data_IF_166132308586
#
_entry.id   IF_166132308586
#
_cell.length_a   1.000
_cell.length_b   1.000
_cell.length_c   1.000
_cell.angle_alpha   90.00
_cell.angle_beta   90.00
_cell.angle_gamma   90.00
#
_symmetry.space_group_name_H-M   'P 1'
#
loop_
_entity.id
_entity.type
_entity.pdbx_description
1 polymer ?
#
# COMPACT_ATOMS: atom_id res chain seq x y z
N UNK A 1 48.48 40.74 45.88
CA UNK A 1 48.72 38.89 44.94
C UNK A 1 47.22 38.14 44.83
N UNK A 2 47.06 38.55 43.45
CA UNK A 2 46.16 37.79 42.95
C UNK A 2 46.63 36.66 41.97
N UNK A 3 46.27 35.37 42.17
CA UNK A 3 46.33 34.19 41.44
C UNK A 3 45.05 33.98 40.81
N UNK A 4 46.21 34.23 39.24
CA UNK A 4 44.64 34.08 38.29
C UNK A 4 44.68 32.46 38.00
N UNK A 5 43.86 31.47 37.95
CA UNK A 5 43.11 30.76 37.66
C UNK A 5 42.96 30.50 36.48
N UNK A 6 44.05 29.36 35.53
CA UNK A 6 43.96 28.90 33.94
C UNK A 6 43.03 27.95 33.97
N UNK A 7 42.07 28.05 33.52
CA UNK A 7 41.04 27.29 33.12
C UNK A 7 41.23 26.38 31.85
N UNK A 8 41.74 25.04 31.91
CA UNK A 8 42.43 23.89 31.10
C UNK A 8 40.77 23.33 30.36
N UNK A 9 41.07 23.72 29.24
CA UNK A 9 39.95 22.65 28.13
C UNK A 9 40.46 21.86 27.94
N UNK A 10 38.97 20.60 28.41
CA UNK A 10 39.77 19.18 27.68
C UNK A 10 39.26 18.97 26.16
N UNK A 11 40.00 18.60 25.52
CA UNK A 11 39.97 18.51 24.24
C UNK A 11 39.10 17.02 24.12
N UNK A 12 37.60 16.91 23.89
CA UNK A 12 37.28 15.67 23.50
C UNK A 12 37.47 15.13 21.95
N UNK A 13 38.25 13.99 21.61
CA UNK A 13 37.88 13.68 20.25
C UNK A 13 37.02 12.97 19.93
N UNK A 14 36.27 14.00 19.27
CA UNK A 14 35.20 12.89 18.77
C UNK A 14 35.54 11.66 17.67
N UNK A 15 35.52 10.59 18.03
CA UNK A 15 35.90 9.54 17.27
C UNK A 15 33.87 9.61 17.15
N UNK A 16 33.26 10.09 16.28
CA UNK A 16 32.10 9.53 15.46
C UNK A 16 32.21 8.45 14.21
N UNK A 17 32.60 7.25 14.72
CA UNK A 17 32.24 6.36 13.83
C UNK A 17 31.18 6.43 13.14
N UNK A 18 30.43 7.50 12.17
CA UNK A 18 29.20 7.10 11.79
C UNK A 18 28.95 6.07 10.77
N UNK A 19 28.29 5.13 11.35
CA UNK A 19 27.57 3.62 10.97
C UNK A 19 26.60 4.05 10.07
N UNK A 20 26.87 4.32 8.58
CA UNK A 20 26.05 4.37 7.60
C UNK A 20 25.29 3.46 7.40
N UNK A 21 24.18 3.45 8.16
CA UNK A 21 23.16 2.12 7.88
C UNK A 21 22.56 2.27 6.82
N UNK A 22 23.31 1.62 5.59
CA UNK A 22 22.50 1.86 4.76
C UNK A 22 21.47 0.85 4.90
N UNK A 23 20.00 1.67 4.36
CA UNK A 23 18.94 0.99 4.20
C UNK A 23 18.70 0.05 2.97
N UNK A 24 18.27 -1.14 3.34
CA UNK A 24 18.59 -2.50 2.27
C UNK A 24 17.40 -1.52 0.99
N UNK A 25 18.40 -2.01 -0.51
CA UNK A 25 17.12 -1.33 -0.94
C UNK A 25 15.77 -2.29 -1.08
N UNK A 26 14.83 -1.48 -1.25
CA UNK A 26 13.58 -2.04 -1.02
C UNK A 26 13.42 -3.59 -2.17
N UNK A 27 12.63 -4.80 -1.60
CA UNK A 27 12.45 -6.26 -2.90
C UNK A 27 11.17 -5.49 -3.45
N UNK A 28 11.83 -5.84 -4.97
CA UNK A 28 10.72 -5.51 -5.69
C UNK A 28 8.92 -6.47 -5.52
N UNK A 29 7.86 -6.19 -5.60
CA UNK A 29 6.99 -6.57 -5.50
C UNK A 29 6.61 -7.78 -6.76
N UNK A 30 6.44 -8.95 -5.91
CA UNK A 30 5.68 -9.98 -7.12
C UNK A 30 4.15 -10.27 -6.74
N UNK A 31 3.38 -10.20 -7.86
CA UNK A 31 1.94 -10.10 -7.70
C UNK A 31 1.19 -11.70 -6.69
N UNK A 32 2.12 -12.96 -7.53
CA UNK A 32 1.33 -13.83 -7.00
C UNK A 32 1.99 -14.59 -5.68
N UNK A 33 3.01 -13.49 -4.86
CA UNK A 33 3.64 -14.35 -3.82
C UNK A 33 3.13 -13.21 -2.74
N UNK A 34 3.19 -11.66 -3.01
CA UNK A 34 3.51 -10.44 -2.21
C UNK A 34 2.10 -10.13 -1.76
N UNK A 35 0.66 -10.32 -2.71
CA UNK A 35 -0.49 -9.81 -1.93
C UNK A 35 -1.55 -10.81 -2.04
N UNK A 36 -2.13 -10.88 -1.16
CA UNK A 36 -3.62 -11.42 -0.59
C UNK A 36 -4.40 -11.92 -2.19
N UNK A 37 -4.70 -13.33 -1.43
CA UNK A 37 -5.65 -14.44 -2.44
C UNK A 37 -6.81 -13.49 -2.07
N UNK A 38 -7.71 -13.54 -1.11
CA UNK A 38 -8.67 -13.01 -0.82
C UNK A 38 -9.41 -11.61 -0.68
N UNK A 39 -10.48 -11.12 -1.26
CA UNK A 39 -10.95 -10.36 -1.91
C UNK A 39 -11.48 -9.21 -0.39
N UNK A 40 -11.30 -7.96 0.06
CA UNK A 40 -12.01 -6.77 0.22
C UNK A 40 -13.36 -6.73 -0.81
N UNK A 41 -14.38 -7.01 0.26
CA UNK A 41 -15.75 -7.64 -0.09
C UNK A 41 -16.48 -5.83 -0.81
N UNK A 42 -17.41 -6.35 -1.36
CA UNK A 42 -17.94 -5.52 -2.13
C UNK A 42 -19.34 -4.92 -1.34
N UNK A 43 -20.02 -3.69 -0.61
CA UNK A 43 -21.04 -3.76 -0.13
C UNK A 43 -22.33 -3.44 -1.01
N UNK A 44 -21.34 -2.64 -2.38
CA UNK A 44 -22.84 -3.09 -3.17
C UNK A 44 -22.39 -4.10 -4.34
N UNK A 45 -23.91 -4.14 -5.06
CA UNK A 45 -23.40 -4.83 -6.70
C UNK A 45 -23.42 -3.22 -7.70
N UNK A 46 -22.76 -3.05 -8.72
CA UNK A 46 -22.53 -2.08 -9.11
C UNK A 46 -22.92 -2.88 -10.45
N UNK A 47 -23.84 -2.15 -11.33
CA UNK A 47 -24.33 -1.92 -12.85
C UNK A 47 -24.19 -0.77 -13.69
N UNK A 48 -23.52 -0.79 -14.48
CA UNK A 48 -22.74 0.23 -15.14
C UNK A 48 -23.49 0.29 -16.73
N UNK A 49 -24.25 1.08 -17.00
CA UNK A 49 -24.90 1.36 -17.94
C UNK A 49 -24.10 1.98 -19.13
N UNK A 50 -23.54 1.40 -20.19
CA UNK A 50 -22.57 2.07 -21.27
C UNK A 50 -22.76 2.90 -22.01
N UNK A 51 -24.25 2.80 -22.49
CA UNK A 51 -25.00 3.82 -23.20
C UNK A 51 -25.49 4.91 -22.37
N UNK A 52 -26.33 4.90 -21.60
CA UNK A 52 -26.53 5.90 -20.74
C UNK A 52 -25.61 6.52 -19.42
N UNK A 53 -24.20 6.02 -19.44
CA UNK A 53 -23.22 6.48 -18.58
C UNK A 53 -24.00 6.32 -16.94
N UNK A 54 -25.29 5.56 -16.89
CA UNK A 54 -25.98 5.83 -15.65
C UNK A 54 -25.16 4.22 -14.85
N UNK A 55 -24.91 4.93 -13.24
CA UNK A 55 -24.94 3.69 -12.74
C UNK A 55 -26.04 3.54 -11.85
N UNK A 56 -26.52 2.35 -12.07
CA UNK A 56 -27.31 1.18 -10.63
C UNK A 56 -26.68 0.52 -9.63
N UNK A 57 -26.96 0.74 -8.97
CA UNK A 57 -26.13 -0.30 -7.11
C UNK A 57 -27.77 -0.46 -6.54
N UNK A 58 -27.03 -1.87 -6.17
CA UNK A 58 -27.93 -2.29 -4.70
C UNK A 58 -27.26 -3.10 -3.93
N UNK A 59 -28.08 -2.74 -2.79
CA UNK A 59 -27.37 -3.26 -1.59
C UNK A 59 -26.85 -5.34 -1.99
N UNK A 60 -25.94 -6.05 -1.26
CA UNK A 60 -25.70 -7.31 -1.46
C UNK A 60 -26.25 -7.77 -0.70
N UNK A 61 -27.02 -9.00 -0.79
CA UNK A 61 -27.75 -10.08 -0.10
C UNK A 61 -27.29 -11.47 -0.38
N UNK A 62 -26.76 -12.33 0.50
CA UNK A 62 -25.73 -11.69 2.09
C UNK A 62 -25.41 -10.70 2.00
N UNK A 63 -25.05 -9.54 3.18
CA UNK A 63 -24.20 -8.74 3.37
C UNK A 63 -23.28 -9.00 3.66
N UNK A 64 -22.11 -8.68 2.64
CA UNK A 64 -20.74 -9.04 3.19
C UNK A 64 -19.99 -9.14 4.14
N UNK A 65 -19.15 -9.61 4.63
CA UNK A 65 -18.53 -9.55 6.29
C UNK A 65 -17.44 -9.12 6.06
N UNK A 66 -16.75 -8.80 5.02
CA UNK A 66 -15.27 -7.86 5.10
C UNK A 66 -14.96 -6.95 3.93
N UNK A 67 -16.31 -5.70 4.53
CA UNK A 67 -15.93 -4.70 3.19
C UNK A 67 -15.65 -3.55 3.64
N UNK A 68 -15.10 -2.50 3.39
CA UNK A 68 -14.45 -1.31 3.47
C UNK A 68 -13.40 -1.73 4.33
N UNK A 69 -12.58 -2.54 3.48
CA UNK A 69 -10.92 -2.92 4.21
C UNK A 69 -9.69 -2.49 3.00
N UNK A 70 -10.16 -1.78 2.16
CA UNK A 70 -9.34 -1.81 0.96
C UNK A 70 -7.95 -1.23 1.73
N UNK A 71 -8.00 -0.24 2.11
CA UNK A 71 -7.18 0.46 2.68
C UNK A 71 -6.37 -0.12 3.97
N UNK A 72 -6.69 -0.75 4.44
CA UNK A 72 -6.26 -2.03 5.07
C UNK A 72 -5.72 -2.75 5.00
N UNK A 73 -6.01 -3.35 3.85
CA UNK A 73 -5.55 -4.36 2.93
C UNK A 73 -4.15 -3.82 2.03
N UNK A 74 -3.97 -3.04 1.38
CA UNK A 74 -2.91 -2.20 0.73
C UNK A 74 -1.83 -1.84 1.74
N UNK A 75 -2.19 -1.26 3.03
CA UNK A 75 -1.34 -0.89 3.98
C UNK A 75 -0.25 -2.35 4.26
N UNK A 76 -1.42 -3.15 4.75
CA UNK A 76 -1.27 -4.84 5.43
C UNK A 76 -0.22 -5.50 4.20
N UNK A 77 -0.31 -5.35 2.90
CA UNK A 77 0.64 -5.59 1.89
C UNK A 77 2.07 -5.53 2.25
N UNK A 78 1.51 -3.91 1.68
CA UNK A 78 3.18 -3.44 2.10
C UNK A 78 3.73 -3.69 3.13
N UNK A 79 3.31 -4.04 4.45
CA UNK A 79 3.76 -4.36 5.84
C UNK A 79 4.51 -5.46 5.69
N UNK A 80 3.42 -6.70 5.06
CA UNK A 80 3.85 -8.01 4.84
C UNK A 80 5.29 -8.04 4.11
N UNK A 81 5.43 -7.18 3.11
CA UNK A 81 6.38 -6.99 1.90
C UNK A 81 7.64 -6.63 2.77
N UNK A 82 7.72 -5.55 3.32
CA UNK A 82 8.70 -5.06 4.63
C UNK A 82 8.98 -5.77 5.17
N UNK A 83 8.03 -6.13 6.52
CA UNK A 83 8.62 -6.82 7.81
C UNK A 83 8.44 -8.20 7.93
N UNK A 84 7.88 -9.01 7.14
CA UNK A 84 7.77 -10.03 7.10
C UNK A 84 8.45 -11.20 5.92
N UNK A 85 9.07 -12.39 6.50
CA UNK A 85 9.91 -13.28 6.00
C UNK A 85 9.52 -14.87 6.05
N UNK A 86 8.71 -14.70 4.60
CA UNK A 86 8.53 -16.01 4.42
C UNK A 86 9.58 -17.66 4.55
N UNK A 87 9.49 -18.60 5.11
CA UNK A 87 10.14 -19.49 5.13
C UNK A 87 9.48 -20.85 4.86
N UNK A 88 9.02 -21.25 3.38
CA UNK A 88 8.50 -22.81 3.75
C UNK A 88 9.38 -23.84 4.18
N UNK A 89 10.22 -23.78 4.23
CA UNK A 89 11.10 -25.02 4.42
C UNK A 89 10.98 -25.14 5.98
N UNK A 90 10.73 -24.26 6.62
CA UNK A 90 10.88 -23.97 8.00
C UNK A 90 9.76 -24.86 8.89
N UNK A 91 9.79 -25.26 9.96
CA UNK A 91 8.83 -26.01 10.86
C UNK A 91 7.73 -25.03 10.83
N UNK A 92 6.09 -25.49 10.73
CA UNK A 92 5.32 -24.31 10.71
C UNK A 92 5.21 -24.24 12.34
N UNK A 93 4.49 -23.12 12.68
CA UNK A 93 4.81 -22.89 14.14
C UNK A 93 3.67 -23.47 15.18
N UNK A 94 3.77 -23.70 16.21
CA UNK A 94 3.37 -24.40 17.09
C UNK A 94 1.92 -24.55 16.68
N UNK A 95 1.22 -23.60 16.56
CA UNK A 95 -0.45 -23.45 16.98
C UNK A 95 -0.50 -21.98 16.15
N UNK A 96 -2.36 -21.82 16.09
CA UNK A 96 -2.60 -20.76 15.58
C UNK A 96 -2.78 -19.42 16.21
N UNK A 97 -2.19 -19.20 17.55
CA UNK A 97 -2.37 -18.68 18.07
C UNK A 97 -0.93 -17.29 18.10
N UNK A 98 0.28 -18.46 17.84
CA UNK A 98 1.79 -18.21 17.37
C UNK A 98 1.25 -17.11 15.99
N UNK A 99 1.03 -17.81 14.97
CA UNK A 99 0.32 -16.94 13.80
C UNK A 99 -0.10 -15.72 13.66
N UNK A 100 -1.25 -15.54 14.74
CA UNK A 100 -1.64 -14.43 14.93
C UNK A 100 -1.08 -13.27 15.68
N UNK A 101 -0.07 -13.71 16.40
CA UNK A 101 1.08 -12.43 17.44
C UNK A 101 1.92 -12.71 16.02
N UNK A 102 2.25 -13.33 15.11
CA UNK A 102 3.47 -12.76 14.16
C UNK A 102 2.13 -11.82 13.28
N UNK A 103 1.45 -12.13 12.70
CA UNK A 103 0.91 -10.96 11.89
C UNK A 103 0.41 -9.84 12.90
N UNK A 104 0.32 -9.73 13.88
CA UNK A 104 -0.26 -8.60 15.02
C UNK A 104 1.17 -7.84 14.81
N UNK A 105 2.52 -8.53 15.43
CA UNK A 105 3.91 -8.03 15.17
C UNK A 105 4.39 -7.64 14.22
N UNK A 106 3.65 -7.95 12.78
CA UNK A 106 3.98 -6.81 11.40
C UNK A 106 3.48 -5.86 10.94
N UNK A 107 1.92 -6.23 11.57
CA UNK A 107 1.14 -5.43 11.46
C UNK A 107 1.26 -3.82 12.73
N UNK A 108 2.06 -4.37 13.61
CA UNK A 108 2.68 -3.03 14.53
C UNK A 108 3.64 -2.15 14.06
N UNK A 109 3.95 -2.42 12.87
CA UNK A 109 5.35 -2.09 11.74
C UNK A 109 4.94 -0.83 11.09
N UNK A 110 5.89 0.17 11.29
CA UNK A 110 6.02 1.79 10.30
C UNK A 110 5.65 0.90 8.68
N UNK A 111 4.65 0.86 8.09
CA UNK A 111 4.35 0.91 6.45
C UNK A 111 5.17 1.76 5.45
N UNK A 112 5.65 2.56 6.41
CA UNK A 112 6.33 3.65 5.51
C UNK A 112 8.10 3.33 5.34
N UNK A 113 8.72 2.34 6.12
CA UNK A 113 9.71 2.05 6.02
C UNK A 113 10.63 0.75 6.35
N UNK A 114 11.11 -0.09 4.99
CA UNK A 114 11.17 -1.54 5.26
C UNK A 114 12.42 -1.66 6.26
N UNK A 115 12.13 -2.55 6.86
CA UNK A 115 13.26 -3.24 8.01
C UNK A 115 14.13 -3.98 7.69
N UNK A 116 15.72 -3.96 7.79
CA UNK A 116 16.68 -5.06 7.69
C UNK A 116 16.12 -6.61 7.46
N UNK A 117 16.53 -7.16 6.69
CA UNK A 117 16.35 -8.44 6.45
C UNK A 117 16.11 -9.51 8.28
N UNK A 118 17.61 -8.95 8.98
CA UNK A 118 17.52 -9.77 10.45
C UNK A 118 16.23 -9.29 11.27
N UNK A 119 15.62 -8.07 10.99
CA UNK A 119 14.65 -7.48 11.68
C UNK A 119 13.20 -8.19 11.20
N UNK A 120 13.29 -8.70 10.00
CA UNK A 120 12.44 -9.13 9.74
C UNK A 120 11.31 -10.60 10.60
N UNK A 121 10.02 -10.41 10.99
CA UNK A 121 9.41 -11.37 11.20
C UNK A 121 8.95 -12.69 10.46
N UNK A 122 9.93 -13.87 10.81
CA UNK A 122 9.58 -15.33 10.55
C UNK A 122 8.04 -15.70 10.26
N UNK A 123 7.57 -16.23 9.40
CA UNK A 123 6.58 -16.81 8.98
C UNK A 123 7.02 -17.70 7.96
N UNK A 124 7.28 -18.82 8.86
CA UNK A 124 7.44 -20.07 8.79
C UNK A 124 6.18 -20.99 7.63
N UNK A 125 6.90 -21.95 6.63
CA UNK A 125 5.59 -23.00 6.31
C UNK A 125 5.28 -22.25 4.63
N UNK A 126 5.30 -21.18 4.29
CA UNK A 126 4.89 -20.30 3.42
C UNK A 126 5.79 -19.91 2.57
N UNK A 127 5.16 -19.82 1.00
CA UNK A 127 6.67 -18.90 0.30
C UNK A 127 6.18 -17.30 0.35
N UNK A 128 4.92 -17.32 0.67
CA UNK A 128 4.54 -15.74 0.53
C UNK A 128 3.50 -15.46 1.41
N UNK A 129 2.93 -13.96 1.05
CA UNK A 129 1.43 -13.62 1.83
C UNK A 129 0.53 -14.00 0.85
N UNK A 130 0.49 -14.71 -0.21
CA UNK A 130 -0.42 -15.21 -0.92
C UNK A 130 -1.14 -16.77 -0.62
N UNK A 131 -0.08 -17.75 -0.83
CA UNK A 131 -0.03 -18.92 -0.11
C UNK A 131 -0.47 -18.70 1.30
N UNK A 132 -0.23 -17.83 2.38
CA UNK A 132 -0.48 -17.58 3.45
C UNK A 132 -2.05 -17.07 3.91
N UNK A 133 -2.47 -16.44 3.12
CA UNK A 133 -3.61 -15.44 3.08
C UNK A 133 -4.51 -16.60 2.29
N UNK A 134 -4.64 -17.43 1.34
CA UNK A 134 -4.96 -18.67 1.07
C UNK A 134 -5.41 -19.59 2.16
N UNK A 135 -4.25 -20.30 3.14
CA UNK A 135 -4.30 -20.82 4.12
C UNK A 135 -5.16 -20.60 5.35
N UNK A 136 -4.67 -19.29 5.48
CA UNK A 136 -5.33 -18.51 7.03
C UNK A 136 -5.78 -17.42 6.66
N UNK A 137 -6.87 -17.30 5.81
CA UNK A 137 -7.84 -15.95 5.51
C UNK A 137 -8.45 -15.36 6.90
N UNK A 138 -9.12 -16.02 7.24
CA UNK A 138 -9.69 -16.03 8.73
C UNK A 138 -9.02 -15.20 10.06
N UNK A 139 -7.80 -15.64 9.92
CA UNK A 139 -6.55 -15.20 11.03
C UNK A 139 -6.18 -13.87 10.54
N UNK A 140 -6.11 -13.95 9.19
CA UNK A 140 -6.01 -12.46 8.73
C UNK A 140 -6.77 -10.90 8.39
N UNK A 141 -8.15 -11.41 8.19
CA UNK A 141 -9.37 -11.23 8.13
C UNK A 141 -9.36 -10.53 9.67
N UNK A 142 -8.90 -10.71 10.67
CA UNK A 142 -9.26 -10.57 12.16
C UNK A 142 -8.27 -9.83 12.47
N UNK A 143 -6.48 -9.96 12.34
CA UNK A 143 -5.62 -9.01 13.17
C UNK A 143 -5.14 -8.03 12.22
N UNK A 144 -5.07 -8.28 10.43
CA UNK A 144 -4.76 -6.95 9.91
C UNK A 144 -5.46 -5.79 10.00
N UNK A 145 -6.58 -5.63 10.96
CA UNK A 145 -6.93 -4.46 11.07
C UNK A 145 -8.91 -4.22 10.86
N UNK A 146 -9.04 -3.13 11.61
CA UNK A 146 -11.25 -3.26 11.09
C UNK A 146 -11.13 -2.18 10.19
N UNK A 147 -12.29 -2.39 10.27
CA UNK A 147 -13.09 -0.72 9.64
C UNK A 147 -12.79 0.53 9.63
N UNK A 148 -13.02 0.94 10.97
CA UNK A 148 -12.49 2.30 11.23
C UNK A 148 -10.94 2.66 10.69
N UNK A 149 -10.14 1.80 11.43
CA UNK A 149 -9.22 2.07 10.76
C UNK A 149 -8.87 2.44 8.84
N UNK A 150 -9.95 1.29 8.28
CA UNK A 150 -10.07 2.00 6.82
C UNK A 150 -10.87 3.31 6.73
N UNK A 151 -11.65 3.25 7.11
CA UNK A 151 -12.36 4.90 7.47
C UNK A 151 -11.59 6.13 7.60
N UNK A 152 -10.71 5.97 8.96
CA UNK A 152 -9.71 7.13 9.11
C UNK A 152 -9.05 7.12 8.04
N UNK A 153 -8.41 5.83 7.44
CA UNK A 153 -7.37 6.07 6.41
C UNK A 153 -7.45 6.47 4.63
N UNK A 154 -9.41 6.97 4.55
CA UNK A 154 -9.80 7.05 3.29
C UNK A 154 -10.37 8.30 3.91
N UNK A 155 -10.32 8.97 4.60
CA UNK A 155 -10.72 10.52 4.66
C UNK A 155 -9.55 10.97 4.31
N UNK A 156 -8.82 11.15 3.26
CA UNK A 156 -7.86 12.23 3.57
C UNK A 156 -8.36 13.06 2.78
N UNK A 157 -8.15 14.10 3.43
CA UNK A 157 -8.38 15.88 3.52
C UNK A 157 -8.09 16.32 1.83
N UNK A 158 -7.39 15.94 0.96
CA UNK A 158 -7.01 16.31 -0.19
C UNK A 158 -8.21 16.15 -1.52
N UNK A 159 -9.13 14.77 -1.03
CA UNK A 159 -10.24 13.83 -1.91
C UNK A 159 -11.11 15.03 -1.92
N UNK A 160 -11.36 16.26 -0.76
CA UNK A 160 -12.24 16.99 -0.96
C UNK A 160 -12.28 18.08 -1.60
N UNK A 161 -11.04 18.42 -2.47
CA UNK A 161 -10.64 19.29 -3.26
C UNK A 161 -9.77 18.92 -4.93
N UNK A 162 -10.35 20.28 -5.62
CA UNK A 162 -9.48 19.91 -6.94
C UNK A 162 -8.09 19.60 -7.07
N UNK A 163 -7.63 18.56 -7.85
CA UNK A 163 -6.35 18.26 -8.16
C UNK A 163 -5.80 18.71 -9.02
N UNK A 164 -4.85 20.18 -9.23
CA UNK A 164 -4.42 20.37 -10.88
C UNK A 164 -4.05 19.19 -11.41
N UNK A 165 -3.77 19.24 -13.03
CA UNK A 165 -2.97 18.51 -13.54
C UNK A 165 -1.45 18.33 -13.81
N UNK A 166 -1.01 19.40 -13.20
CA UNK A 166 0.58 19.48 -12.87
C UNK A 166 0.77 18.94 -11.86
N UNK A 167 -0.46 18.69 -10.58
CA UNK A 167 0.27 18.31 -9.34
C UNK A 167 -0.24 16.50 -10.26
N UNK A 168 -0.87 15.99 -10.72
CA UNK A 168 -1.14 14.65 -11.27
C UNK A 168 0.14 14.26 -12.00
N UNK A 169 0.84 15.38 -13.27
CA UNK A 169 1.99 14.91 -13.61
C UNK A 169 3.15 15.20 -12.58
N UNK A 170 3.55 15.46 -11.71
CA UNK A 170 4.56 14.93 -10.78
C UNK A 170 4.46 14.08 -9.84
N UNK A 171 2.73 13.73 -9.34
CA UNK A 171 2.40 12.24 -9.01
C UNK A 171 2.89 11.22 -9.47
N UNK A 172 2.70 11.44 -10.95
CA UNK A 172 3.32 10.01 -11.91
C UNK A 172 4.75 10.08 -11.74
N UNK A 173 5.27 11.52 -12.21
CA UNK A 173 7.05 11.11 -12.31
C UNK A 173 7.09 10.54 -11.27
N UNK A 174 6.94 10.88 -9.55
CA UNK A 174 7.37 10.23 -8.67
C UNK A 174 6.64 8.53 -8.20
N UNK A 175 5.72 8.21 -8.68
CA UNK A 175 5.58 6.88 -8.80
C UNK A 175 5.98 5.95 -9.36
N UNK A 176 6.46 6.61 -10.64
CA UNK A 176 7.62 5.92 -11.56
C UNK A 176 9.10 5.93 -11.19
N UNK A 177 9.46 6.99 -10.77
CA UNK A 177 10.55 7.12 -9.73
C UNK A 177 10.68 6.12 -8.73
N UNK A 178 9.60 6.05 -7.83
CA UNK A 178 10.03 5.52 -6.58
C UNK A 178 9.37 3.51 -7.24
N UNK A 179 8.86 3.15 -8.39
CA UNK A 179 8.51 1.55 -8.97
C UNK A 179 9.94 1.37 -9.25
N UNK A 180 10.60 2.36 -10.08
CA UNK A 180 12.21 2.63 -10.64
C UNK A 180 13.33 1.90 -9.53
N UNK A 181 13.05 2.30 -8.38
CA UNK A 181 14.15 1.51 -7.53
C UNK A 181 13.20 0.65 -6.44
N UNK A 182 12.73 0.18 -7.14
CA UNK A 182 12.06 -1.47 -6.22
C UNK A 182 11.07 -0.79 -5.09
N UNK A 183 10.31 0.20 -5.18
CA UNK A 183 9.34 1.16 -4.28
C UNK A 183 8.16 0.40 -4.61
N UNK A 184 7.02 0.45 -3.67
CA UNK A 184 5.69 -0.42 -4.01
C UNK A 184 5.02 0.60 -3.04
N UNK A 185 4.87 2.39 -3.71
CA UNK A 185 3.74 3.42 -3.64
C UNK A 185 2.24 3.02 -3.20
N UNK A 186 1.83 3.00 -2.10
CA UNK A 186 -0.04 3.32 -2.00
C UNK A 186 -0.47 4.47 -2.68
N UNK A 187 -1.14 4.37 -2.88
CA UNK A 187 -2.32 4.90 -3.99
C UNK A 187 -3.49 5.21 -3.28
N UNK A 188 -4.42 6.28 -3.06
CA UNK A 188 -5.28 6.62 -3.25
C UNK A 188 -6.55 6.97 -4.53
N UNK A 189 -7.41 6.71 -5.13
CA UNK A 189 -8.01 6.98 -6.14
C UNK A 189 -8.69 7.57 -5.71
N UNK A 190 -9.57 8.56 -6.38
CA UNK A 190 -10.47 9.89 -6.08
C UNK A 190 -10.78 10.23 -7.31
N UNK A 191 -12.42 10.62 -7.38
CA UNK A 191 -13.21 11.59 -8.56
C UNK A 191 -13.22 12.53 -7.82
N UNK A 192 -13.04 13.71 -7.89
CA UNK A 192 -13.46 14.79 -7.65
C UNK A 192 -14.59 15.68 -8.41
N UNK A 193 -15.85 15.69 -8.15
CA UNK A 193 -15.91 16.24 -6.61
C UNK A 193 -17.02 14.90 -6.87
N UNK A 194 -17.65 14.27 -7.43
CA UNK A 194 -18.84 13.34 -6.98
C UNK A 194 -18.26 11.98 -5.84
N UNK A 195 -16.88 12.27 -6.00
CA UNK A 195 -16.52 11.18 -4.96
C UNK A 195 -16.79 9.63 -5.37
N UNK A 196 -17.36 9.57 -6.43
CA UNK A 196 -17.61 7.88 -7.18
C UNK A 196 -16.61 6.78 -6.99
N UNK A 197 -15.47 7.18 -6.82
CA UNK A 197 -14.37 6.42 -6.66
C UNK A 197 -13.94 7.10 -5.41
N UNK A 198 -13.49 6.32 -4.41
CA UNK A 198 -12.67 6.29 -2.92
C UNK A 198 -12.08 4.81 -2.29
N UNK A 199 -10.55 4.93 -3.20
CA UNK A 199 -9.92 3.85 -3.22
C UNK A 199 -8.50 3.78 -2.82
N UNK A 200 -7.82 2.12 -2.18
CA UNK A 200 -6.59 2.03 -2.23
C UNK A 200 -6.19 1.21 -2.80
N UNK A 201 -5.04 1.53 -3.73
CA UNK A 201 -4.23 -0.04 -4.52
C UNK A 201 -2.74 0.67 -3.91
N UNK A 202 -1.93 -1.03 -4.07
CA UNK A 202 -0.54 -0.49 -4.09
C UNK A 202 -0.52 -0.97 -5.58
N UNK A 203 0.99 0.14 -6.14
CA UNK A 203 1.52 -0.17 -7.56
C UNK A 203 3.22 -0.58 -7.22
N UNK A 204 3.34 -1.66 -8.21
CA UNK A 204 4.35 -2.41 -8.45
C UNK A 204 5.16 -2.51 -9.52
N UNK A 205 4.98 -2.28 -10.37
CA UNK A 205 5.45 -2.41 -11.56
C UNK A 205 4.82 -1.20 -13.05
N UNK A 206 5.34 -0.52 -13.68
CA UNK A 206 4.96 0.41 -15.25
C UNK A 206 6.00 0.27 -16.07
N UNK A 207 5.55 0.16 -16.97
CA UNK A 207 5.93 0.66 -18.45
C UNK A 207 5.52 1.96 -18.85
N UNK A 208 6.70 2.62 -19.64
CA UNK A 208 6.62 4.09 -20.05
C UNK A 208 6.95 4.02 -21.39
N UNK A 209 5.97 4.71 -22.43
CA UNK A 209 6.01 5.14 -23.67
C UNK A 209 6.04 6.38 -23.37
N UNK A 210 5.95 7.18 -24.84
CA UNK A 210 5.67 8.91 -25.56
C UNK A 210 4.57 9.29 -25.22
N UNK A 211 3.19 8.52 -24.92
CA UNK A 211 2.30 9.10 -24.87
C UNK A 211 1.72 8.83 -23.01
N UNK A 212 2.00 8.08 -22.91
CA UNK A 212 1.58 7.58 -21.53
C UNK A 212 2.55 6.68 -20.60
N UNK A 213 1.82 6.27 -19.16
CA UNK A 213 2.20 5.49 -18.56
C UNK A 213 2.08 4.56 -17.65
N UNK A 214 1.90 2.97 -17.66
CA UNK A 214 0.99 1.78 -17.54
C UNK A 214 1.45 1.27 -16.30
N UNK A 215 0.41 1.58 -15.05
CA UNK A 215 1.38 1.12 -13.49
C UNK A 215 0.47 -0.10 -13.37
N UNK A 216 0.69 -1.03 -12.79
CA UNK A 216 0.41 -2.44 -12.43
C UNK A 216 0.32 -2.23 -11.00
N UNK A 217 -0.98 -2.79 -10.78
CA UNK A 217 -1.37 -2.19 -9.44
C UNK A 217 -1.79 -3.38 -8.28
N UNK A 218 -1.96 -3.75 -7.59
CA UNK A 218 -2.54 -4.78 -6.74
C UNK A 218 -3.81 -4.04 -6.50
N UNK A 219 -5.16 -4.41 -6.79
CA UNK A 219 -6.29 -4.07 -5.96
C UNK A 219 -6.65 -5.22 -5.22
N UNK A 220 -7.13 -4.68 -3.85
CA UNK A 220 -7.79 -5.50 -2.69
C UNK A 220 -9.10 -6.09 -3.48
N UNK A 221 -9.90 -5.08 -3.94
CA UNK A 221 -11.18 -5.58 -4.37
C UNK A 221 -11.28 -6.89 -5.63
N UNK A 222 -10.06 -6.91 -6.32
CA UNK A 222 -9.65 -8.10 -7.22
C UNK A 222 -8.32 -8.90 -7.37
N UNK A 223 -8.27 -9.39 -6.23
CA UNK A 223 -6.93 -9.61 -6.12
C UNK A 223 -6.78 -10.99 -6.67
N UNK A 224 -7.64 -11.53 -7.83
CA UNK A 224 -7.15 -12.45 -8.64
C UNK A 224 -5.78 -11.71 -9.97
N UNK A 225 -5.72 -10.77 -10.63
CA UNK A 225 -5.18 -10.40 -11.34
C UNK A 225 -4.51 -8.75 -11.22
N UNK A 226 -3.46 -8.55 -11.24
CA UNK A 226 -3.04 -6.69 -11.50
C UNK A 226 -4.02 -5.90 -12.09
N UNK A 227 -4.22 -5.22 -11.43
CA UNK A 227 -5.39 -4.20 -12.06
C UNK A 227 -4.29 -3.01 -12.52
N UNK A 228 -4.47 -2.34 -14.38
CA UNK A 228 -3.95 -1.59 -15.00
C UNK A 228 -4.10 0.00 -14.61
N UNK A 229 -3.30 0.89 -14.07
CA UNK A 229 -3.66 2.51 -14.05
C UNK A 229 -3.17 3.23 -14.73
N UNK A 230 -3.77 3.79 -15.98
CA UNK A 230 -2.64 4.63 -16.99
C UNK A 230 -2.51 5.73 -16.78
N UNK A 231 -1.38 6.95 -17.16
CA UNK A 231 -1.41 8.30 -16.95
C UNK A 231 -1.14 8.79 -18.64
N UNK A 232 -2.11 9.75 -18.68
CA UNK A 232 -1.89 10.81 -20.02
C UNK A 232 -0.90 11.19 -20.11
N UNK A 233 -0.43 11.91 -20.99
CA UNK A 233 1.02 12.21 -20.95
C UNK A 233 0.43 13.90 -21.20
N UNK A 234 -0.52 13.67 -22.50
CA UNK A 234 -0.85 14.53 -23.34
C UNK A 234 -2.28 15.33 -22.46
N UNK A 235 -2.70 15.06 -21.57
CA UNK A 235 -4.09 15.53 -21.00
C UNK A 235 -3.93 15.50 -19.47
N UNK A 236 -2.83 14.83 -18.82
CA UNK A 236 -1.89 14.86 -18.07
C UNK A 236 -3.14 14.04 -16.70
N UNK A 237 -3.40 13.19 -16.91
CA UNK A 237 -4.62 12.65 -16.37
C UNK A 237 -4.56 11.03 -16.02
N UNK A 238 -5.20 10.93 -14.84
CA UNK A 238 -4.59 9.31 -14.58
C UNK A 238 -6.24 8.53 -14.66
N UNK A 239 -6.21 7.54 -15.81
CA UNK A 239 -7.66 6.57 -15.68
C UNK A 239 -7.59 5.17 -15.25
N UNK A 240 -8.57 4.48 -14.87
CA UNK A 240 -8.67 3.30 -14.50
C UNK A 240 -9.80 2.56 -15.50
N UNK A 241 -9.53 1.54 -15.63
CA UNK A 241 -10.50 0.87 -16.83
C UNK A 241 -11.56 0.42 -15.76
N UNK A 242 -13.17 -0.02 -16.82
CA UNK A 242 -14.38 -0.59 -16.52
C UNK A 242 -13.54 -1.79 -15.12
N UNK A 243 -14.39 -1.74 -14.18
CA UNK A 243 -14.49 -2.91 -13.27
C UNK A 243 -15.95 -3.03 -12.76
N UNK A 244 -15.59 -4.24 -11.40
CA UNK A 244 -16.67 -4.35 -10.63
C UNK A 244 -17.23 -3.48 -9.72
N UNK A 245 -16.31 -1.96 -9.48
CA UNK A 245 -17.21 -0.93 -8.70
C UNK A 245 -17.08 0.45 -9.38
N UNK A 246 -16.01 0.55 -10.52
CA UNK A 246 -16.21 1.71 -11.28
C UNK A 246 -16.42 1.31 -12.82
N UNK A 247 -16.57 2.34 -13.00
CA UNK A 247 -17.68 2.39 -14.29
C UNK A 247 -16.37 2.77 -15.56
N UNK A 248 -15.48 3.10 -14.83
CA UNK A 248 -14.16 3.65 -16.11
C UNK A 248 -13.88 4.84 -16.34
N UNK A 249 -13.02 5.36 -16.97
CA UNK A 249 -12.46 6.65 -17.07
C UNK A 249 -11.68 7.57 -16.37
N UNK A 250 -11.23 8.74 -16.13
CA UNK A 250 -10.50 9.72 -15.44
C UNK A 250 -10.75 9.87 -14.08
N UNK A 251 -9.81 9.59 -13.34
CA UNK A 251 -9.46 9.82 -11.96
C UNK A 251 -8.45 10.81 -11.32
N UNK A 252 -8.45 11.08 -10.19
CA UNK A 252 -7.28 11.55 -9.37
C UNK A 252 -6.52 10.46 -8.93
N UNK A 253 -5.32 10.82 -8.60
CA UNK A 253 -4.44 9.62 -8.03
C UNK A 253 -3.46 10.33 -6.72
N UNK A 254 -3.57 9.95 -5.87
CA UNK A 254 -2.64 10.69 -4.46
C UNK A 254 -1.72 9.68 -3.94
N UNK A 255 -0.53 9.83 -3.76
CA UNK A 255 0.30 9.09 -2.98
C UNK A 255 0.51 9.07 -1.67
N UNK A 256 0.12 7.93 -1.13
CA UNK A 256 -0.07 7.74 0.86
C UNK A 256 1.07 7.19 1.14
N UNK A 257 1.26 7.75 2.33
CA UNK A 257 2.03 6.52 2.93
C UNK A 257 3.41 7.26 2.83
N UNK A 258 3.41 8.75 1.87
CA UNK A 258 5.07 8.57 1.36
C UNK A 258 6.45 9.96 2.84
N UNK A 259 4.89 10.40 3.32
CA UNK A 259 5.77 11.02 4.42
C UNK A 259 5.05 11.12 5.71
N UNK A 260 5.91 11.57 6.71
CA UNK A 260 4.67 11.36 8.30
C UNK A 260 3.34 12.23 8.16
N UNK A 261 2.64 13.54 7.32
CA UNK A 261 1.95 13.95 7.04
C UNK A 261 0.75 13.34 5.68
N UNK A 262 1.09 12.12 5.26
CA UNK A 262 0.19 11.83 4.03
C UNK A 262 0.34 9.74 3.99
#
# INVERSE_FOLDING_TARGET
MQRKFQFVKPTIEEHATASTVTTPAPRRVVFERDTFAFANELHWAYDFDPVTGKTRFSKRDPAPTYAHRCFVLTRAARQFLFHARFEKTQPPLPDAEAYRRAIRAVMARNPRVPCPPARQIMIPGFTGLREFSAACEGWLKANCGGAWQSYVLRSHWRMVFPISRGHQERTAASLLAEIQRGGSPIVHLVRFPQLTINHGMVLFAAETTADEIRFAAYDPNVPQQPTEITFDRTSRTFSLPANLYWAGGPLDVIEIYRTWWM
#
